data_IF_550583254629
#
_entry.id   IF_550583254629
#
_cell.length_a   1.000
_cell.length_b   1.000
_cell.length_c   1.000
_cell.angle_alpha   90.00
_cell.angle_beta   90.00
_cell.angle_gamma   90.00
#
_symmetry.space_group_name_H-M   'P 1'
#
loop_
_entity.id
_entity.type
_entity.pdbx_description
1 polymer ?
#
# COMPACT_ATOMS: atom_id res chain seq x y z
N UNK A 1 6.98 21.81 4.81
CA UNK A 1 6.59 20.45 5.31
C UNK A 1 6.09 20.15 6.72
N UNK A 2 6.59 20.44 7.82
CA UNK A 2 5.94 20.39 9.05
C UNK A 2 4.50 20.97 9.95
N UNK A 3 3.79 22.15 8.47
CA UNK A 3 2.72 22.07 8.58
C UNK A 3 1.54 21.55 7.97
N UNK A 4 2.06 20.46 6.65
CA UNK A 4 1.62 19.51 6.20
C UNK A 4 0.91 18.51 6.59
N UNK A 5 2.19 17.75 7.56
CA UNK A 5 2.03 17.02 8.58
C UNK A 5 0.83 16.91 9.44
N UNK A 6 0.35 18.54 9.54
CA UNK A 6 -0.59 18.57 10.88
C UNK A 6 -1.88 18.64 10.30
N UNK A 7 -2.09 18.37 9.07
CA UNK A 7 -3.36 18.38 8.21
C UNK A 7 -3.58 16.58 8.20
N UNK A 8 -2.76 15.48 8.60
CA UNK A 8 -2.62 14.52 8.43
C UNK A 8 -4.28 13.67 9.14
N UNK A 9 -4.77 13.03 9.05
CA UNK A 9 -6.09 12.72 9.33
C UNK A 9 -5.84 11.75 10.20
N UNK A 10 -5.24 11.33 11.51
CA UNK A 10 -5.27 10.70 12.34
C UNK A 10 -6.48 9.04 12.32
N UNK A 11 -7.90 9.88 12.77
CA UNK A 11 -8.80 9.22 12.09
C UNK A 11 -8.57 8.06 11.21
N UNK A 12 -8.00 8.08 9.57
CA UNK A 12 -7.67 7.44 8.41
C UNK A 12 -6.56 6.37 8.90
N UNK A 13 -5.34 7.28 9.31
CA UNK A 13 -4.22 7.03 9.29
C UNK A 13 -3.91 5.22 10.36
N UNK A 14 -4.65 5.86 11.40
CA UNK A 14 -4.79 4.71 12.78
C UNK A 14 -5.39 3.45 11.77
N UNK A 15 -7.01 2.99 11.46
CA UNK A 15 -7.23 2.09 10.93
C UNK A 15 -6.40 1.71 9.52
N UNK A 16 -5.83 2.35 9.29
CA UNK A 16 -4.89 2.26 7.37
C UNK A 16 -3.92 0.60 7.96
N UNK A 17 -3.10 1.36 9.62
CA UNK A 17 -1.92 0.94 9.97
C UNK A 17 -2.28 -0.30 10.47
N UNK A 18 -3.19 -0.48 11.31
CA UNK A 18 -4.37 -1.79 11.75
C UNK A 18 -4.55 -2.85 10.61
N UNK A 19 -5.28 -2.37 10.01
CA UNK A 19 -5.58 -2.93 8.84
C UNK A 19 -4.17 -3.93 8.49
N UNK A 20 -3.40 -2.67 8.35
CA UNK A 20 -1.51 -3.26 7.27
C UNK A 20 -1.28 -4.57 8.21
N UNK A 21 -1.04 -4.63 9.65
CA UNK A 21 -0.08 -4.91 10.59
C UNK A 21 -0.94 -6.63 10.47
N UNK A 22 -2.94 -6.12 10.65
CA UNK A 22 -3.57 -7.34 10.43
C UNK A 22 -3.29 -8.48 9.04
N UNK A 23 -3.29 -7.77 7.78
CA UNK A 23 -2.87 -8.13 7.02
C UNK A 23 -1.31 -9.34 7.24
N UNK A 24 0.05 -8.37 7.54
CA UNK A 24 1.01 -9.13 7.90
C UNK A 24 1.11 -10.57 8.77
N UNK A 25 -0.10 -10.40 9.45
CA UNK A 25 -0.38 -11.71 10.73
C UNK A 25 -0.82 -12.26 9.70
N UNK A 26 -1.97 -12.12 8.99
CA UNK A 26 -3.06 -13.19 8.06
C UNK A 26 -2.57 -13.66 6.73
N UNK A 27 -1.50 -12.76 6.74
CA UNK A 27 0.03 -14.05 5.72
C UNK A 27 0.54 -14.73 6.13
N UNK A 28 1.02 -14.48 7.07
CA UNK A 28 2.43 -15.60 7.70
C UNK A 28 1.20 -16.12 8.16
N UNK A 29 0.12 -16.21 8.95
CA UNK A 29 -1.00 -17.53 9.27
C UNK A 29 -1.15 -18.43 8.23
N UNK A 30 -1.54 -17.71 6.66
CA UNK A 30 -2.45 -18.73 5.81
C UNK A 30 -0.81 -19.46 5.27
N UNK A 31 0.50 -18.90 5.14
CA UNK A 31 1.64 -19.15 4.60
C UNK A 31 2.01 -20.24 5.51
N UNK A 32 1.83 -20.53 7.15
CA UNK A 32 2.61 -20.85 7.78
C UNK A 32 2.52 -22.83 7.43
N UNK A 33 1.20 -22.70 7.42
CA UNK A 33 1.42 -24.39 6.91
C UNK A 33 1.91 -24.80 5.68
N UNK A 34 1.89 -23.97 4.94
CA UNK A 34 2.13 -24.42 3.29
C UNK A 34 4.03 -24.83 3.27
N UNK A 35 4.58 -23.51 3.63
CA UNK A 35 6.24 -23.56 4.29
C UNK A 35 6.50 -25.03 5.14
N UNK A 36 5.63 -24.88 6.40
CA UNK A 36 6.11 -25.92 7.01
C UNK A 36 5.94 -27.07 6.16
N UNK A 37 5.29 -27.57 5.40
CA UNK A 37 4.86 -28.84 4.68
C UNK A 37 5.84 -28.98 3.66
N UNK A 38 6.50 -27.45 2.83
CA UNK A 38 7.49 -27.57 1.60
C UNK A 38 9.07 -27.42 2.16
N UNK A 39 9.32 -27.66 3.77
CA UNK A 39 10.67 -27.45 4.38
C UNK A 39 10.67 -26.62 4.49
N UNK A 40 10.17 -24.95 4.10
CA UNK A 40 10.91 -23.47 4.12
C UNK A 40 10.95 -23.02 5.21
N UNK A 41 11.61 -22.15 5.37
CA UNK A 41 11.08 -21.10 6.83
C UNK A 41 9.65 -20.30 6.12
N UNK A 42 8.64 -20.36 7.33
CA UNK A 42 7.47 -19.72 7.37
C UNK A 42 7.67 -18.27 7.03
N UNK A 43 8.60 -17.62 7.39
CA UNK A 43 8.74 -16.19 7.56
C UNK A 43 9.55 -15.89 6.35
N UNK A 44 9.45 -16.62 5.36
CA UNK A 44 9.78 -15.51 4.17
C UNK A 44 8.86 -14.95 3.11
N UNK A 45 7.69 -15.46 3.48
CA UNK A 45 6.26 -14.38 2.94
C UNK A 45 6.30 -13.30 4.01
N UNK A 46 5.97 -13.35 4.97
CA UNK A 46 6.25 -11.87 6.06
C UNK A 46 7.19 -11.17 5.97
N UNK A 47 8.33 -11.82 5.58
CA UNK A 47 9.58 -10.89 5.48
C UNK A 47 8.97 -9.98 4.42
N UNK A 48 8.65 -10.57 3.11
CA UNK A 48 8.26 -10.16 1.69
C UNK A 48 7.27 -9.17 2.03
N UNK A 49 5.95 -9.30 2.72
CA UNK A 49 4.74 -8.25 3.09
C UNK A 49 5.40 -7.20 3.89
N UNK A 50 6.30 -7.56 5.04
CA UNK A 50 6.48 -6.44 5.50
C UNK A 50 7.76 -5.29 4.46
N UNK A 51 8.43 -5.88 3.84
CA UNK A 51 9.02 -4.89 3.06
C UNK A 51 7.98 -4.62 1.77
N UNK A 52 7.17 -5.10 1.07
CA UNK A 52 6.54 -4.42 0.56
C UNK A 52 5.71 -3.03 1.19
N UNK A 53 5.13 -3.56 2.43
CA UNK A 53 4.68 -2.69 2.60
C UNK A 53 4.87 -1.35 2.96
N UNK A 54 6.40 -1.54 4.07
CA UNK A 54 7.23 -0.15 3.91
C UNK A 54 7.32 0.74 2.96
N UNK A 55 7.62 0.00 1.69
CA UNK A 55 8.22 0.26 0.10
C UNK A 55 6.91 0.84 -0.21
N UNK A 56 5.60 0.18 -0.05
CA UNK A 56 4.45 1.09 -0.75
C UNK A 56 4.34 2.21 0.80
N UNK A 57 4.01 2.18 1.51
CA UNK A 57 4.24 3.33 2.39
C UNK A 57 4.77 4.64 2.20
N UNK A 58 6.00 4.32 2.48
CA UNK A 58 7.00 5.24 1.78
C UNK A 58 6.50 5.82 -0.06
N UNK A 59 6.54 5.40 -0.61
CA UNK A 59 6.71 5.47 -2.26
C UNK A 59 5.51 5.87 -2.80
N UNK A 60 4.20 5.86 -1.46
CA UNK A 60 2.97 6.02 -2.16
C UNK A 60 2.29 7.03 -0.77
N UNK A 61 3.00 6.97 0.10
CA UNK A 61 2.33 8.10 1.49
C UNK A 61 3.22 9.19 1.17
N UNK A 62 5.01 9.24 0.78
CA UNK A 62 5.44 10.58 -0.08
C UNK A 62 5.03 11.28 -0.72
N UNK A 63 4.51 10.96 -1.72
CA UNK A 63 4.09 11.52 -3.19
C UNK A 63 2.95 12.02 -2.58
N UNK A 64 1.89 11.64 -2.01
CA UNK A 64 0.49 11.96 -2.27
C UNK A 64 0.71 13.66 -0.96
N UNK A 65 1.27 13.25 0.08
CA UNK A 65 1.61 14.67 0.59
C UNK A 65 2.10 15.29 0.15
N UNK A 66 2.78 15.63 -0.99
CA UNK A 66 3.72 16.42 -1.65
C UNK A 66 3.02 17.16 -3.16
N UNK A 67 1.91 16.26 -3.43
CA UNK A 67 1.63 16.52 -4.68
C UNK A 67 0.37 18.17 -4.73
N UNK A 68 0.09 18.57 -5.39
CA UNK A 68 -1.17 19.84 -5.61
C UNK A 68 -1.89 18.96 -6.21
N UNK A 69 -3.12 18.77 -4.94
CA UNK A 69 -4.55 18.83 -5.59
C UNK A 69 -4.91 19.11 -6.76
N UNK A 70 -4.61 20.15 -7.03
CA UNK A 70 -4.59 21.11 -8.73
C UNK A 70 -4.11 19.75 -9.57
N UNK A 71 -3.00 19.61 -9.73
CA UNK A 71 -2.80 18.66 -10.43
C UNK A 71 -3.39 16.89 -10.36
N UNK A 72 -4.07 16.75 -9.39
CA UNK A 72 -4.76 15.84 -9.59
C UNK A 72 -5.84 15.30 -10.44
N UNK A 73 -6.32 16.98 -10.10
CA UNK A 73 -7.73 17.32 -10.63
C UNK A 73 -7.58 17.51 -12.44
N UNK A 74 -6.92 18.13 -12.53
CA UNK A 74 -6.22 17.75 -14.08
C UNK A 74 -7.09 17.07 -14.93
N UNK A 75 -7.88 17.75 -15.97
CA UNK A 75 -8.74 16.44 -16.94
C UNK A 75 -7.53 15.36 -17.77
N UNK A 76 -6.58 16.12 -18.38
CA UNK A 76 -5.79 15.48 -18.82
C UNK A 76 -4.81 14.10 -17.65
N UNK A 77 -4.62 14.25 -16.07
CA UNK A 77 -4.02 13.18 -15.43
C UNK A 77 -5.37 12.71 -15.11
N UNK A 78 -6.42 12.40 -15.32
CA UNK A 78 -7.72 11.78 -14.83
C UNK A 78 -8.21 10.91 -16.11
N UNK A 79 -8.15 11.44 -17.26
CA UNK A 79 -7.90 10.96 -18.40
C UNK A 79 -6.83 9.57 -18.78
N UNK A 80 -5.73 9.87 -18.23
CA UNK A 80 -4.54 8.63 -18.69
C UNK A 80 -4.86 7.87 -17.43
N UNK A 81 -5.25 8.28 -16.52
CA UNK A 81 -5.83 7.04 -15.43
C UNK A 81 -6.92 6.41 -15.46
N UNK A 82 -7.90 6.94 -16.28
CA UNK A 82 -8.99 6.09 -16.69
C UNK A 82 -8.38 5.30 -17.60
N UNK A 83 -7.76 5.48 -18.84
CA UNK A 83 -7.80 4.67 -19.79
C UNK A 83 -6.77 3.42 -19.50
N UNK A 84 -5.47 3.49 -18.65
CA UNK A 84 -5.15 2.70 -17.61
C UNK A 84 -5.71 1.78 -17.35
N UNK A 85 -6.64 2.46 -16.64
CA UNK A 85 -7.70 1.30 -15.38
C UNK A 85 -8.87 0.27 -16.82
N UNK A 86 -8.96 1.20 -17.66
CA UNK A 86 -9.74 0.55 -18.72
C UNK A 86 -8.58 -0.38 -19.57
N UNK A 87 -7.06 -0.29 -19.99
CA UNK A 87 -6.50 -1.11 -20.00
C UNK A 87 -6.36 -2.91 -19.36
N UNK A 88 -6.07 -2.09 -18.16
CA UNK A 88 -6.32 -3.46 -17.12
C UNK A 88 -7.50 -4.32 -17.13
N UNK A 89 -8.70 -3.65 -17.43
CA UNK A 89 -9.71 -4.58 -17.45
C UNK A 89 -9.71 -5.47 -18.68
N UNK A 90 -8.84 -5.26 -19.76
CA UNK A 90 -8.85 -5.94 -20.75
C UNK A 90 -7.62 -7.15 -20.70
N UNK A 91 -6.90 -6.91 -19.91
CA UNK A 91 -5.88 -8.07 -20.15
C UNK A 91 -5.71 -8.40 -18.13
#
# INVERSE_FOLDING_TARGET
MRQKLKYLDYSILIPYLLLSLFGIVMIYSASSDILLVNGFSPMVYMRKQIINFILAFFALGVPFFTIKLELLKRLNFVFIFLVIAIAMLFF
#
